data_IF_267569720436
#
_entry.id   IF_267569720436
#
_cell.length_a   1.000
_cell.length_b   1.000
_cell.length_c   1.000
_cell.angle_alpha   90.00
_cell.angle_beta   90.00
_cell.angle_gamma   90.00
#
_symmetry.space_group_name_H-M   'P 1'
#
loop_
_entity.id
_entity.type
_entity.pdbx_description
1 polymer ?
#
# COMPACT_ATOMS: atom_id res chain seq x y z
N UNK A 1 -19.85 -4.40 1.36
CA UNK A 1 -20.96 -5.10 1.48
C UNK A 1 -21.99 -4.05 2.23
N UNK A 2 -21.91 -3.53 4.13
CA UNK A 2 -22.35 -2.41 4.12
C UNK A 2 -22.53 -1.16 3.50
N UNK A 3 -21.60 -0.83 3.20
CA UNK A 3 -21.26 0.58 2.28
C UNK A 3 -21.29 0.60 1.07
N UNK A 4 -21.92 -0.25 0.56
CA UNK A 4 -22.41 -0.48 -0.83
C UNK A 4 -24.06 -0.23 -0.49
N UNK A 5 -24.94 -0.85 0.19
CA UNK A 5 -26.61 -0.56 1.19
C UNK A 5 -26.46 1.08 1.15
N UNK A 6 -25.71 1.79 1.95
CA UNK A 6 -25.70 3.07 1.92
C UNK A 6 -25.29 3.80 1.16
N UNK A 7 -24.51 3.61 0.04
CA UNK A 7 -24.20 4.46 -1.08
C UNK A 7 -25.64 4.51 -2.27
N UNK A 8 -25.92 5.98 -1.93
CA UNK A 8 -27.09 6.45 -3.51
C UNK A 8 -26.27 5.56 -4.53
N UNK A 9 -27.15 5.10 -5.33
CA UNK A 9 -26.69 4.10 -7.11
C UNK A 9 -25.16 3.51 -6.78
N UNK A 10 -25.24 2.23 -5.79
CA UNK A 10 -23.76 1.67 -6.14
C UNK A 10 -23.43 1.29 -7.50
N UNK A 11 -24.05 1.28 -8.40
CA UNK A 11 -23.58 0.56 -9.97
C UNK A 11 -22.81 1.85 -10.47
N UNK A 12 -22.93 2.96 -10.28
CA UNK A 12 -21.93 4.44 -10.84
C UNK A 12 -21.42 4.61 -9.84
N UNK A 13 -21.62 4.61 -8.17
CA UNK A 13 -20.95 5.20 -6.92
C UNK A 13 -19.52 4.72 -6.91
N UNK A 14 -19.47 3.36 -6.84
CA UNK A 14 -18.89 2.65 -6.36
C UNK A 14 -17.66 2.45 -7.53
N UNK A 15 -17.44 2.57 -8.77
CA UNK A 15 -16.55 2.18 -9.88
C UNK A 15 -16.39 2.98 -10.07
N UNK A 16 -16.58 4.83 -9.83
CA UNK A 16 -15.69 5.96 -9.23
C UNK A 16 -15.01 6.20 -8.53
N UNK A 17 -15.43 5.60 -7.45
CA UNK A 17 -14.77 5.79 -6.19
C UNK A 17 -13.39 4.75 -6.19
N UNK A 18 -13.64 3.64 -7.00
CA UNK A 18 -12.49 3.24 -7.11
C UNK A 18 -11.23 3.74 -8.14
N UNK A 19 -11.98 4.41 -9.09
CA UNK A 19 -10.23 5.24 -9.98
C UNK A 19 -10.14 6.27 -9.87
N UNK A 20 -10.81 6.89 -8.63
CA UNK A 20 -10.35 8.47 -8.14
C UNK A 20 -9.28 7.63 -6.92
N UNK A 21 -9.52 6.49 -6.19
CA UNK A 21 -8.16 6.06 -5.18
C UNK A 21 -7.31 5.74 -5.89
N UNK A 22 -7.59 5.12 -6.83
CA UNK A 22 -6.54 4.48 -7.92
C UNK A 22 -5.41 5.76 -8.33
N UNK A 23 -6.02 6.92 -8.91
CA UNK A 23 -5.60 8.08 -9.64
C UNK A 23 -5.24 8.66 -8.62
N UNK A 24 -5.20 8.90 -7.18
CA UNK A 24 -4.85 9.77 -6.29
C UNK A 24 -3.37 9.18 -5.85
N UNK A 25 -3.26 7.53 -5.74
CA UNK A 25 -2.53 6.85 -5.25
C UNK A 25 -1.57 6.70 -6.54
N UNK A 26 -1.95 6.43 -7.97
CA UNK A 26 -0.58 6.52 -9.09
C UNK A 26 -0.71 8.11 -8.82
N UNK A 27 -0.76 9.03 -8.71
CA UNK A 27 -0.07 10.65 -9.05
C UNK A 27 0.40 10.79 -7.56
N UNK A 28 0.10 10.52 -6.18
CA UNK A 28 1.20 10.83 -5.13
C UNK A 28 2.19 9.55 -4.94
N UNK A 29 2.36 8.09 -5.83
CA UNK A 29 3.71 7.81 -6.03
C UNK A 29 4.16 8.06 -6.72
N UNK A 30 3.78 8.56 -8.06
CA UNK A 30 4.65 8.75 -9.66
C UNK A 30 5.60 9.97 -8.55
N UNK A 31 4.87 10.81 -8.09
CA UNK A 31 5.65 11.97 -7.65
C UNK A 31 6.65 11.59 -6.63
N UNK A 32 6.54 10.73 -5.84
CA UNK A 32 7.03 10.32 -4.59
C UNK A 32 8.33 9.84 -5.64
N UNK A 33 7.99 8.63 -6.30
CA UNK A 33 8.94 7.86 -7.10
C UNK A 33 10.16 8.91 -7.33
N UNK A 34 9.69 9.98 -8.39
CA UNK A 34 10.58 11.01 -9.11
C UNK A 34 11.55 11.54 -8.26
N UNK A 35 10.90 11.84 -6.90
CA UNK A 35 11.42 12.48 -5.77
C UNK A 35 12.29 11.52 -5.44
N UNK A 36 12.51 10.86 -5.28
CA UNK A 36 13.50 9.65 -5.11
C UNK A 36 14.69 9.54 -5.85
N UNK A 37 14.31 9.13 -7.28
CA UNK A 37 15.19 9.08 -8.09
C UNK A 37 16.14 10.13 -8.42
N UNK A 38 15.46 11.32 -7.82
CA UNK A 38 16.65 12.53 -8.13
C UNK A 38 17.37 12.64 -7.29
N UNK A 39 16.93 12.46 -5.36
CA UNK A 39 17.17 12.45 -4.37
C UNK A 39 18.62 10.91 -4.22
N UNK A 40 18.92 10.35 -5.16
CA UNK A 40 19.60 9.34 -4.82
C UNK A 40 21.23 9.84 -5.49
N UNK A 41 21.98 9.24 -4.88
CA UNK A 41 23.65 9.59 -5.60
C UNK A 41 24.45 8.20 -5.64
N UNK A 42 24.18 7.03 -4.84
CA UNK A 42 24.40 6.03 -5.09
C UNK A 42 23.67 4.62 -5.18
N UNK A 43 23.19 3.88 -6.51
CA UNK A 43 22.74 3.27 -6.47
C UNK A 43 23.57 1.92 -6.17
N UNK A 44 24.58 1.78 -6.51
CA UNK A 44 25.22 0.47 -6.60
C UNK A 44 25.88 0.23 -4.89
N UNK A 45 25.81 1.41 -3.94
CA UNK A 45 25.39 0.97 -2.65
C UNK A 45 23.83 0.47 -2.14
N UNK A 46 23.01 1.10 -2.69
CA UNK A 46 21.48 0.42 -2.63
C UNK A 46 21.74 -1.15 -2.90
N UNK A 47 21.99 -0.94 -4.24
CA UNK A 47 22.46 -2.83 -4.74
C UNK A 47 23.48 -3.80 -3.99
N UNK A 48 24.12 -3.42 -3.19
CA UNK A 48 25.37 -4.02 -2.47
C UNK A 48 24.64 -4.01 -0.72
N UNK A 49 23.59 -3.47 -0.16
CA UNK A 49 22.91 -3.55 0.70
C UNK A 49 23.68 -5.02 1.61
N UNK A 50 23.81 -4.42 2.81
CA UNK A 50 23.89 -5.62 3.94
C UNK A 50 22.59 -6.54 4.26
N UNK A 51 21.66 -5.47 4.10
CA UNK A 51 20.56 -6.07 4.76
C UNK A 51 19.37 -6.70 3.75
N UNK A 52 19.32 -6.74 2.50
CA UNK A 52 18.88 -6.76 1.08
C UNK A 52 18.16 -6.08 0.98
N UNK A 53 17.51 -4.90 1.64
CA UNK A 53 16.71 -4.35 1.46
C UNK A 53 16.75 -2.74 1.59
N UNK A 54 16.86 -2.03 0.28
CA UNK A 54 17.71 -1.37 -0.32
C UNK A 54 16.61 0.01 0.25
N UNK A 55 15.36 -0.10 0.46
CA UNK A 55 14.56 1.23 0.66
C UNK A 55 14.89 1.78 2.08
N UNK A 56 15.54 1.32 3.26
CA UNK A 56 16.20 2.12 4.05
C UNK A 56 17.44 2.94 3.85
N UNK A 57 18.69 2.63 3.03
CA UNK A 57 19.73 2.63 2.35
C UNK A 57 19.05 4.40 1.22
N UNK A 58 17.91 4.38 1.17
CA UNK A 58 17.14 5.15 0.04
C UNK A 58 16.91 6.30 0.43
N UNK A 59 16.31 5.86 1.42
CA UNK A 59 15.64 7.27 2.39
C UNK A 59 16.80 7.28 3.09
N UNK A 60 17.71 7.08 3.44
CA UNK A 60 18.76 7.52 4.48
C UNK A 60 19.02 8.31 3.38
N UNK A 61 20.01 8.15 2.20
CA UNK A 61 20.75 9.19 1.35
C UNK A 61 19.37 9.78 0.74
N UNK A 62 18.44 10.17 0.55
CA UNK A 62 17.11 11.17 0.06
C UNK A 62 17.26 12.32 1.12
N UNK A 63 17.17 11.74 2.68
CA UNK A 63 16.99 12.50 3.40
C UNK A 63 17.92 13.22 4.29
N UNK A 64 19.49 12.59 3.71
CA UNK A 64 20.78 13.27 4.32
C UNK A 64 20.77 12.75 6.09
N UNK A 65 19.82 12.17 6.69
CA UNK A 65 20.01 12.35 8.06
C UNK A 65 19.22 10.79 8.62
N UNK A 66 19.91 10.22 9.54
CA UNK A 66 19.52 8.76 10.41
C UNK A 66 17.93 9.03 10.93
N UNK A 67 17.42 9.99 11.67
CA UNK A 67 16.34 10.08 12.01
C UNK A 67 15.21 10.49 11.19
N UNK A 68 15.45 11.10 9.75
CA UNK A 68 14.71 11.23 8.70
C UNK A 68 13.95 10.14 8.46
N UNK A 69 14.94 9.14 8.03
CA UNK A 69 14.67 7.72 7.17
C UNK A 69 14.68 6.83 8.09
N UNK A 70 14.35 6.88 9.75
CA UNK A 70 13.88 6.12 10.68
C UNK A 70 12.42 6.38 10.76
N UNK A 71 11.64 7.58 10.60
CA UNK A 71 10.40 8.24 10.73
C UNK A 71 9.99 7.93 9.03
N UNK A 72 10.42 8.06 7.92
CA UNK A 72 9.37 6.97 7.20
C UNK A 72 9.60 5.54 6.99
N UNK A 73 10.60 4.97 7.60
CA UNK A 73 10.15 3.86 7.82
C UNK A 73 9.09 3.03 8.95
N UNK A 74 9.13 3.88 9.95
CA UNK A 74 8.11 3.80 10.54
C UNK A 74 7.29 3.97 10.52
N UNK A 75 6.85 5.67 9.86
CA UNK A 75 5.48 5.73 8.40
C UNK A 75 4.69 4.21 7.85
N UNK A 76 6.12 3.86 6.78
CA UNK A 76 5.21 3.03 5.91
C UNK A 76 5.09 1.53 6.39
N UNK A 77 5.63 1.13 7.77
CA UNK A 77 5.39 0.19 8.49
C UNK A 77 3.86 0.26 9.28
N UNK A 78 3.34 1.65 9.48
CA UNK A 78 2.05 1.77 10.29
C UNK A 78 0.76 1.73 9.02
N UNK A 79 1.17 1.89 7.92
CA UNK A 79 0.65 2.02 6.48
C UNK A 79 -0.11 0.32 6.20
N UNK A 80 1.71 -0.03 6.23
CA UNK A 80 1.32 -2.19 5.80
C UNK A 80 0.48 -2.73 6.91
N UNK A 81 0.59 -2.23 8.17
CA UNK A 81 -0.20 -3.18 9.20
C UNK A 81 -1.85 -2.87 9.49
N UNK A 82 -1.95 -1.21 8.23
CA UNK A 82 -2.94 -0.87 8.20
C UNK A 82 -3.90 -1.74 7.09
N UNK A 83 -2.95 -1.75 5.77
CA UNK A 83 -3.49 -2.30 4.47
C UNK A 83 -3.88 -3.72 4.55
N UNK A 84 -2.53 -4.63 5.81
CA UNK A 84 -2.43 -5.89 5.87
C UNK A 84 -4.02 -6.32 6.59
N UNK A 85 -4.30 -5.65 7.57
CA UNK A 85 -5.55 -6.19 8.66
C UNK A 85 -6.97 -5.94 7.57
N UNK A 86 -6.80 -4.49 6.62
CA UNK A 86 -8.08 -4.23 5.58
C UNK A 86 -8.47 -5.77 4.74
N UNK A 87 -7.24 -6.25 4.27
CA UNK A 87 -7.33 -6.97 3.74
C UNK A 87 -7.86 -8.54 4.24
N UNK A 88 -6.98 -8.59 4.92
CA UNK A 88 -7.82 -9.76 6.08
C UNK A 88 -8.76 -9.44 5.91
N UNK A 89 -9.54 -8.92 6.88
CA UNK A 89 -10.67 -8.80 7.07
C UNK A 89 -12.09 -8.85 5.85
N UNK A 90 -11.67 -8.19 4.42
CA UNK A 90 -12.12 -8.52 3.43
C UNK A 90 -12.13 -9.88 2.84
N UNK A 91 -10.54 -10.57 2.95
CA UNK A 91 -10.37 -12.06 2.46
C UNK A 91 -11.30 -12.70 3.51
N UNK A 92 -11.26 -12.94 4.73
CA UNK A 92 -12.01 -14.07 5.71
C UNK A 92 -13.37 -13.74 5.10
N UNK A 93 -14.16 -12.23 5.08
CA UNK A 93 -15.52 -12.09 4.88
C UNK A 93 -16.18 -13.13 3.30
N UNK A 94 -14.99 -12.51 2.25
CA UNK A 94 -15.16 -13.37 0.84
C UNK A 94 -15.09 -14.41 1.49
N UNK A 95 -14.16 -15.10 1.84
CA UNK A 95 -13.81 -16.84 2.09
C UNK A 95 -15.34 -17.24 2.76
N UNK A 96 -16.75 -16.48 3.51
CA UNK A 96 -17.33 -16.89 4.10
C UNK A 96 -18.64 -16.57 3.28
N UNK A 97 -18.18 -16.06 2.91
CA UNK A 97 -19.63 -15.84 1.42
C UNK A 97 -19.49 -17.06 0.70
N UNK A 98 -18.16 -16.90 -0.28
CA UNK A 98 -17.85 -18.17 -1.33
C UNK A 98 -17.83 -19.68 -0.58
N UNK A 99 -17.96 -20.30 1.09
CA UNK A 99 -18.39 -21.05 1.45
C UNK A 99 -19.44 -21.32 1.64
N UNK A 100 -20.44 -20.54 1.69
CA UNK A 100 -21.79 -19.96 1.97
C UNK A 100 -22.77 -20.41 0.21
N UNK A 101 -21.86 -20.45 -0.96
CA UNK A 101 -22.14 -20.17 -1.82
C UNK A 101 -21.56 -21.52 -2.58
N UNK A 102 -21.34 -22.48 -1.81
CA UNK A 102 -20.74 -23.80 -1.82
C UNK A 102 -19.72 -24.15 -2.89
N UNK A 103 -18.99 -22.73 -3.08
CA UNK A 103 -18.04 -22.64 -4.28
C UNK A 103 -16.36 -22.91 -3.06
N UNK A 104 -16.49 -23.52 -1.82
CA UNK A 104 -14.91 -24.30 -0.86
C UNK A 104 -15.68 -25.07 -0.32
N UNK A 105 -15.16 -26.06 0.02
CA UNK A 105 -15.34 -26.85 1.14
C UNK A 105 -14.45 -25.99 2.65
N UNK A 106 -15.64 -25.68 3.70
CA UNK A 106 -15.22 -25.00 4.75
C UNK A 106 -15.40 -26.86 5.49
N UNK A 107 -14.46 -27.74 5.52
CA UNK A 107 -14.16 -28.92 6.19
C UNK A 107 -14.26 -28.14 7.97
#
# INVERSE_FOLDING_TARGET
MHLAEECSAPAKTIPKAIISTVLVGVLTAFAFAVAMCYSTDDFESLLTTPTGFPIYALWHQATGSLPGATVLMVALLCVMMSALNAVHQTASRLTWSSARDDAIVLA
#
